data_IF_734858636840
#
_entry.id   IF_734858636840
#
_cell.length_a   1.000
_cell.length_b   1.000
_cell.length_c   1.000
_cell.angle_alpha   90.00
_cell.angle_beta   90.00
_cell.angle_gamma   90.00
#
_symmetry.space_group_name_H-M   'P 1'
#
loop_
_entity.id
_entity.type
_entity.pdbx_description
1 polymer ?
#
# COMPACT_ATOMS: atom_id res chain seq x y z
N UNK A 1 -5.98 -57.45 14.45
CA UNK A 1 -5.72 -56.68 14.41
C UNK A 1 -4.38 -55.66 14.61
N UNK A 2 -4.85 -55.00 13.28
CA UNK A 2 -3.95 -54.47 12.45
C UNK A 2 -4.45 -52.57 12.23
N UNK A 3 -3.86 -51.84 13.40
CA UNK A 3 -4.71 -50.83 12.84
C UNK A 3 -4.16 -49.88 12.30
N UNK A 4 -5.36 -49.77 10.80
CA UNK A 4 -4.81 -48.41 9.90
C UNK A 4 -4.53 -47.11 10.40
N UNK A 5 -3.34 -46.69 10.53
CA UNK A 5 -3.36 -45.24 10.66
C UNK A 5 -3.57 -44.25 9.33
N UNK A 6 -4.84 -44.01 9.74
CA UNK A 6 -5.57 -42.81 8.52
C UNK A 6 -4.70 -41.68 8.75
N UNK A 7 -3.69 -41.17 8.19
CA UNK A 7 -3.18 -40.01 8.27
C UNK A 7 -4.17 -38.62 8.07
N UNK A 8 -4.80 -38.56 8.53
CA UNK A 8 -5.76 -37.26 8.60
C UNK A 8 -4.83 -35.95 8.41
N UNK A 9 -4.26 -35.60 7.03
CA UNK A 9 -3.68 -34.80 6.70
C UNK A 9 -5.29 -33.23 6.83
N UNK A 10 -5.73 -32.69 7.85
CA UNK A 10 -6.14 -31.61 8.01
C UNK A 10 -6.64 -31.01 6.52
N UNK A 11 -7.33 -31.19 5.44
CA UNK A 11 -7.94 -30.10 4.38
C UNK A 11 -8.29 -29.53 4.80
N UNK A 12 -7.49 -28.09 5.57
CA UNK A 12 -8.07 -26.50 5.30
C UNK A 12 -8.58 -26.18 4.39
N UNK A 13 -10.04 -26.42 4.50
CA UNK A 13 -11.22 -26.29 3.57
C UNK A 13 -10.67 -24.37 3.71
N UNK A 14 -10.46 -23.93 1.91
CA UNK A 14 -9.59 -22.97 1.62
C UNK A 14 -10.62 -21.68 2.19
N UNK A 15 -10.53 -21.18 2.99
CA UNK A 15 -11.09 -20.10 3.68
C UNK A 15 -11.29 -18.76 2.79
N UNK A 16 -12.48 -18.02 2.64
CA UNK A 16 -12.87 -16.65 1.76
C UNK A 16 -11.64 -15.81 1.94
N UNK A 17 -10.80 -16.15 2.65
CA UNK A 17 -9.10 -15.22 2.92
C UNK A 17 -8.78 -14.44 1.63
N UNK A 18 -9.97 -13.61 1.04
CA UNK A 18 -9.41 -12.16 -0.01
C UNK A 18 -7.80 -11.73 0.06
N UNK A 19 -6.86 -12.40 1.14
CA UNK A 19 -5.75 -11.78 1.00
C UNK A 19 -4.56 -12.68 0.12
N UNK A 20 -4.00 -12.22 -0.48
CA UNK A 20 -3.47 -13.27 -1.30
C UNK A 20 -1.68 -12.64 -1.21
N UNK A 21 -0.57 -12.90 -0.88
CA UNK A 21 0.04 -12.01 -1.18
C UNK A 21 1.36 -11.80 -1.95
N UNK A 22 1.21 -10.65 -2.04
CA UNK A 22 2.21 -10.12 -3.02
C UNK A 22 3.72 -10.35 -3.59
N UNK A 23 4.32 -10.47 -5.02
CA UNK A 23 5.76 -10.71 -4.62
C UNK A 23 6.17 -12.38 -4.64
N UNK A 24 4.59 -13.54 -4.16
CA UNK A 24 5.53 -14.51 -4.08
C UNK A 24 4.66 -15.62 -5.22
N UNK A 25 5.35 -16.81 -4.92
CA UNK A 25 5.04 -18.01 -6.03
C UNK A 25 3.62 -18.62 -5.18
N UNK A 26 2.88 -18.54 -6.21
CA UNK A 26 1.38 -19.23 -5.91
C UNK A 26 1.83 -20.41 -6.75
N UNK A 27 0.64 -21.49 -6.31
CA UNK A 27 0.02 -23.12 -6.87
C UNK A 27 -1.41 -22.32 -7.11
N UNK A 28 -2.09 -22.12 -8.45
CA UNK A 28 -3.28 -21.78 -8.55
C UNK A 28 -4.33 -22.87 -9.05
N UNK A 29 -5.61 -23.26 -8.31
CA UNK A 29 -6.32 -24.45 -8.82
C UNK A 29 -7.48 -23.71 -9.84
N UNK A 30 -7.16 -23.38 -11.16
CA UNK A 30 -7.86 -23.29 -12.13
C UNK A 30 -9.20 -23.91 -12.70
N UNK A 31 -10.39 -23.75 -12.63
CA UNK A 31 -11.56 -24.44 -12.51
C UNK A 31 -11.46 -25.40 -14.23
N UNK A 32 -11.49 -26.56 -13.78
CA UNK A 32 -11.27 -27.26 -15.28
C UNK A 32 -10.19 -27.34 -16.41
N UNK A 33 -8.71 -26.82 -15.62
CA UNK A 33 -7.59 -26.53 -15.98
C UNK A 33 -6.61 -27.27 -15.70
N UNK A 34 -5.52 -27.43 -16.06
CA UNK A 34 -4.11 -27.28 -15.54
C UNK A 34 -3.89 -26.77 -14.46
N UNK A 35 -2.87 -27.14 -13.39
CA UNK A 35 -2.66 -26.71 -11.95
C UNK A 35 -1.52 -25.15 -12.84
N UNK A 36 -1.49 -24.27 -12.18
CA UNK A 36 -0.75 -22.87 -12.40
C UNK A 36 0.25 -22.35 -11.55
N UNK A 37 1.72 -22.41 -11.22
CA UNK A 37 2.43 -22.05 -10.95
C UNK A 37 2.42 -20.73 -11.34
N UNK A 38 2.62 -19.60 -10.75
CA UNK A 38 2.34 -18.23 -10.95
C UNK A 38 3.17 -17.20 -9.73
N UNK A 39 3.95 -16.24 -10.42
CA UNK A 39 4.22 -15.26 -9.22
C UNK A 39 3.32 -13.72 -9.51
N UNK A 40 2.82 -13.66 -8.05
CA UNK A 40 2.14 -12.51 -7.89
C UNK A 40 3.02 -10.80 -8.12
N UNK A 41 2.23 -10.11 -8.69
CA UNK A 41 2.96 -8.97 -9.26
C UNK A 41 1.50 -7.69 -9.31
N UNK A 42 2.45 -6.87 -8.52
CA UNK A 42 1.55 -5.50 -8.99
C UNK A 42 1.93 -4.96 -10.17
N UNK A 43 1.22 -4.40 -11.42
CA UNK A 43 1.04 -3.44 -12.15
C UNK A 43 0.72 -2.30 -12.02
N UNK A 44 1.03 -0.95 -11.65
CA UNK A 44 0.98 0.20 -11.22
C UNK A 44 -0.32 0.73 -12.67
N UNK A 45 -0.54 0.37 -13.69
CA UNK A 45 -1.78 0.89 -14.28
C UNK A 45 -2.94 -0.15 -14.23
N UNK A 46 -2.51 -1.33 -14.24
CA UNK A 46 -3.85 -2.67 -14.14
C UNK A 46 -4.42 -3.21 -13.08
N UNK A 47 -3.06 -2.96 -11.68
CA UNK A 47 -3.73 -3.49 -10.21
C UNK A 47 -2.68 -4.67 -10.53
N UNK A 48 -3.43 -5.85 -9.47
CA UNK A 48 -2.53 -7.10 -9.14
C UNK A 48 -3.01 -8.24 -10.10
N UNK A 49 -2.19 -8.76 -10.63
CA UNK A 49 -1.67 -10.20 -11.68
C UNK A 49 -1.19 -11.36 -11.00
N UNK A 50 -1.11 -12.54 -11.68
CA UNK A 50 -0.41 -13.26 -11.36
C UNK A 50 0.44 -13.86 -12.79
N UNK A 51 1.30 -14.00 -13.26
CA UNK A 51 1.97 -14.57 -14.19
C UNK A 51 2.85 -16.00 -14.12
N UNK A 52 2.42 -16.86 -14.74
CA UNK A 52 3.04 -18.34 -14.76
C UNK A 52 3.26 -19.34 -15.67
N UNK A 53 3.46 -20.40 -15.41
CA UNK A 53 3.30 -21.67 -16.28
C UNK A 53 2.20 -22.30 -15.95
N UNK A 54 1.76 -23.22 -16.58
CA UNK A 54 1.17 -24.52 -16.25
C UNK A 54 1.86 -26.02 -15.84
N UNK A 55 1.64 -26.87 -14.77
CA UNK A 55 1.80 -27.82 -14.08
C UNK A 55 1.68 -29.05 -15.36
N UNK A 56 2.27 -29.81 -16.18
CA UNK A 56 2.05 -31.11 -16.70
C UNK A 56 2.95 -31.67 -16.08
N UNK A 57 2.39 -32.73 -14.86
CA UNK A 57 2.67 -33.83 -14.33
C UNK A 57 3.79 -32.97 -13.54
N UNK A 58 5.07 -33.34 -13.29
CA UNK A 58 6.20 -33.19 -12.36
C UNK A 58 6.86 -31.95 -13.12
N UNK A 59 6.53 -31.43 -14.03
CA UNK A 59 7.30 -30.55 -15.10
C UNK A 59 6.70 -28.89 -15.11
N UNK A 60 7.35 -27.71 -15.20
CA UNK A 60 6.63 -26.82 -15.63
C UNK A 60 6.40 -27.27 -16.97
N UNK A 61 5.62 -26.90 -17.76
CA UNK A 61 5.18 -26.34 -19.02
C UNK A 61 6.39 -25.20 -20.04
N UNK A 62 7.15 -25.21 -20.64
CA UNK A 62 7.87 -24.56 -21.23
C UNK A 62 7.15 -23.57 -21.78
N UNK A 63 5.98 -24.26 -22.64
CA UNK A 63 5.12 -22.95 -23.67
C UNK A 63 4.67 -21.40 -23.14
N UNK A 64 4.45 -20.35 -23.87
CA UNK A 64 4.03 -19.32 -23.35
C UNK A 64 3.63 -19.36 -22.07
N UNK A 65 3.69 -17.86 -21.35
CA UNK A 65 3.66 -17.55 -19.91
C UNK A 65 2.13 -16.93 -19.57
N UNK A 66 1.06 -17.72 -18.91
CA UNK A 66 -0.07 -17.32 -18.69
C UNK A 66 -0.21 -16.08 -17.74
N UNK A 67 -0.67 -15.26 -17.88
CA UNK A 67 -1.09 -13.84 -17.22
C UNK A 67 -2.78 -13.71 -17.13
N UNK A 68 -2.96 -13.49 -15.61
CA UNK A 68 -4.18 -13.40 -14.65
C UNK A 68 -4.28 -12.67 -14.07
N UNK A 69 -5.69 -11.84 -14.30
CA UNK A 69 -5.69 -10.80 -13.15
C UNK A 69 -6.47 -10.98 -12.35
N UNK A 70 -6.27 -10.60 -10.71
CA UNK A 70 -6.25 -11.26 -9.39
C UNK A 70 -7.33 -10.04 -8.30
N UNK A 71 -7.65 -10.07 -7.61
CA UNK A 71 -8.39 -11.71 -7.42
C UNK A 71 -9.36 -12.46 -8.41
N UNK A 72 -9.49 -13.51 -8.73
CA UNK A 72 -10.07 -14.50 -9.13
C UNK A 72 -11.45 -15.21 -8.50
N UNK A 73 -12.65 -15.48 -8.92
CA UNK A 73 -13.50 -15.51 -8.11
C UNK A 73 -13.80 -16.87 -8.21
N UNK A 74 -13.33 -17.77 -6.65
CA UNK A 74 -13.72 -19.21 -6.82
C UNK A 74 -12.39 -19.97 -7.28
N UNK A 75 -11.13 -19.26 -7.32
CA UNK A 75 -9.81 -19.45 -7.70
C UNK A 75 -9.17 -20.09 -5.96
N UNK A 76 -8.88 -21.27 -5.77
CA UNK A 76 -7.91 -21.75 -5.10
C UNK A 76 -6.45 -21.37 -4.78
N UNK A 77 -6.13 -21.30 -3.75
CA UNK A 77 -4.46 -20.53 -3.95
C UNK A 77 -3.65 -21.07 -2.75
N UNK A 78 -2.19 -21.64 -3.30
CA UNK A 78 -1.59 -21.95 -1.80
C UNK A 78 -0.18 -21.68 -2.50
N UNK A 79 0.17 -20.37 -1.21
CA UNK A 79 1.66 -19.71 -1.31
C UNK A 79 3.24 -21.43 -1.31
N UNK A 80 3.95 -21.18 -2.16
CA UNK A 80 5.04 -22.24 -2.17
C UNK A 80 5.79 -22.01 -1.57
N UNK A 81 6.31 -23.06 -0.74
CA UNK A 81 7.77 -23.02 -0.13
C UNK A 81 8.48 -22.92 -0.55
N UNK A 82 9.66 -21.99 0.08
CA UNK A 82 11.50 -21.83 -0.20
C UNK A 82 12.05 -22.88 -1.00
N UNK A 83 11.25 -24.46 -0.26
CA UNK A 83 11.81 -25.91 -0.68
C UNK A 83 11.33 -26.23 -1.96
N UNK A 84 10.19 -25.86 -2.38
CA UNK A 84 9.45 -26.14 -3.59
C UNK A 84 9.89 -25.04 -4.89
N UNK A 85 10.00 -23.77 -4.44
CA UNK A 85 10.70 -22.70 -5.10
C UNK A 85 11.85 -23.00 -5.70
N UNK A 86 12.77 -23.29 -5.20
CA UNK A 86 14.16 -24.23 -5.47
C UNK A 86 14.20 -25.27 -6.01
N UNK A 87 12.95 -26.42 -5.88
CA UNK A 87 12.95 -27.29 -6.51
C UNK A 87 12.66 -27.23 -7.73
N UNK A 88 11.66 -26.30 -8.31
CA UNK A 88 11.34 -26.16 -9.40
C UNK A 88 12.38 -25.31 -10.65
N UNK A 89 13.38 -24.21 -9.77
CA UNK A 89 13.90 -23.60 -10.39
C UNK A 89 13.53 -22.65 -10.54
N UNK A 90 12.84 -21.64 -9.69
CA UNK A 90 12.06 -20.63 -9.83
C UNK A 90 12.60 -19.20 -8.88
N UNK A 91 13.23 -18.60 -10.01
CA UNK A 91 13.39 -17.55 -9.82
C UNK A 91 12.52 -16.29 -8.82
N UNK A 92 13.55 -15.80 -7.32
CA UNK A 92 12.45 -15.06 -6.27
C UNK A 92 13.11 -14.03 -6.31
N UNK A 93 12.94 -12.28 -6.27
CA UNK A 93 12.17 -12.23 -7.67
C UNK A 93 13.03 -12.45 -9.01
N UNK A 94 11.37 -13.00 -9.79
CA UNK A 94 11.92 -13.25 -11.23
C UNK A 94 12.65 -12.06 -11.80
N UNK A 95 13.45 -12.28 -13.09
CA UNK A 95 13.78 -11.10 -13.62
C UNK A 95 13.21 -10.18 -14.64
N UNK A 96 12.03 -11.00 -14.96
CA UNK A 96 10.99 -9.86 -15.84
C UNK A 96 10.20 -8.68 -15.15
N UNK A 97 10.00 -9.02 -13.74
CA UNK A 97 9.16 -8.33 -12.61
C UNK A 97 10.01 -6.85 -12.86
N UNK A 98 11.29 -6.68 -13.39
CA UNK A 98 11.83 -5.22 -12.87
C UNK A 98 10.87 -4.44 -14.22
N UNK A 99 10.47 -4.83 -15.46
CA UNK A 99 9.38 -4.28 -16.64
C UNK A 99 8.48 -3.12 -15.56
N UNK A 100 7.72 -3.89 -14.63
CA UNK A 100 6.67 -3.67 -13.92
C UNK A 100 6.82 -2.46 -12.84
N UNK A 101 8.42 -2.33 -12.41
CA UNK A 101 9.02 -1.02 -11.69
C UNK A 101 8.77 -1.62 -9.99
N UNK A 102 8.81 -0.67 -9.19
CA UNK A 102 8.92 -1.23 -7.88
C UNK A 102 7.81 -2.18 -7.28
N UNK A 103 7.64 -2.96 -6.41
CA UNK A 103 6.51 -3.86 -5.44
C UNK A 103 6.78 -3.44 -4.56
N UNK A 104 5.40 -3.76 -3.92
CA UNK A 104 5.29 -3.63 -2.14
C UNK A 104 6.31 -4.43 -1.90
N UNK A 105 6.59 -4.64 0.03
CA UNK A 105 7.93 -5.25 0.35
C UNK A 105 7.17 -6.71 0.49
N UNK A 106 8.51 -7.38 0.60
CA UNK A 106 8.02 -8.79 0.50
C UNK A 106 7.11 -9.08 1.95
N UNK A 107 6.34 -10.03 2.02
CA UNK A 107 5.02 -10.17 2.48
C UNK A 107 4.16 -9.19 2.77
N UNK A 108 3.88 -8.19 1.94
CA UNK A 108 2.69 -7.92 1.71
C UNK A 108 1.28 -8.75 1.41
N UNK A 109 -0.08 -8.09 1.50
CA UNK A 109 -0.58 -9.04 1.47
C UNK A 109 -2.36 -8.38 0.68
N UNK A 110 -2.37 -8.39 -0.45
CA UNK A 110 -3.59 -7.82 -1.18
C UNK A 110 -4.79 -8.29 -0.48
N UNK A 111 -5.85 -7.54 -0.63
CA UNK A 111 -6.67 -7.10 0.42
C UNK A 111 -6.56 -6.63 1.96
N UNK A 112 -5.22 -6.58 2.24
CA UNK A 112 -5.01 -6.43 3.66
C UNK A 112 -6.02 -4.95 4.21
N UNK A 113 -6.02 -3.81 3.52
CA UNK A 113 -6.66 -2.53 3.45
C UNK A 113 -8.48 -2.87 4.00
N UNK A 114 -8.66 -3.97 3.19
CA UNK A 114 -10.51 -4.62 4.18
C UNK A 114 -10.80 -4.57 5.62
N UNK A 115 -9.65 -5.11 6.12
CA UNK A 115 -9.50 -5.59 7.65
C UNK A 115 -9.02 -4.30 8.54
N UNK A 116 -8.17 -3.51 8.13
CA UNK A 116 -8.14 -2.15 8.34
C UNK A 116 -8.87 -1.60 9.24
N UNK A 117 -8.59 -1.57 10.79
CA UNK A 117 -9.43 -1.44 11.80
C UNK A 117 -10.45 0.03 11.60
N UNK A 118 -9.06 1.16 11.47
CA UNK A 118 -9.47 2.41 10.90
C UNK A 118 -10.21 2.90 9.83
N UNK A 119 -10.24 1.41 8.53
CA UNK A 119 -10.88 1.98 7.45
C UNK A 119 -12.54 0.75 7.89
N UNK A 120 -12.42 0.03 8.61
CA UNK A 120 -13.40 -0.68 8.70
C UNK A 120 -14.75 0.14 8.50
N UNK A 121 -15.51 -0.25 7.50
CA UNK A 121 -17.28 0.61 7.27
C UNK A 121 -16.94 2.03 6.44
N UNK A 122 -15.99 2.35 6.36
CA UNK A 122 -15.50 3.40 5.15
C UNK A 122 -15.57 3.46 3.83
N UNK A 123 -15.29 1.96 3.04
CA UNK A 123 -15.61 1.50 2.05
C UNK A 123 -16.42 1.76 1.11
N UNK A 124 -16.60 1.89 0.37
CA UNK A 124 -18.02 2.01 -0.87
C UNK A 124 -19.00 0.78 -0.19
N UNK A 125 -20.20 0.58 -0.35
CA UNK A 125 -20.71 -0.32 -0.34
C UNK A 125 -20.63 -1.16 -1.38
N UNK A 126 -20.59 -0.98 -3.02
CA UNK A 126 -20.74 -1.67 -3.98
C UNK A 126 -19.15 -1.67 -4.72
N UNK A 127 -18.27 -1.17 -3.93
CA UNK A 127 -16.67 -1.40 -4.56
C UNK A 127 -15.91 -1.54 -3.07
N UNK A 128 -15.61 -3.08 -3.23
CA UNK A 128 -14.90 -3.12 -2.01
C UNK A 128 -13.00 -2.30 -1.69
N UNK A 129 -13.12 -1.72 -2.52
CA UNK A 129 -11.69 -1.42 -2.64
C UNK A 129 -11.98 0.13 -2.99
N UNK A 130 -12.84 0.49 -2.65
CA UNK A 130 -12.61 2.68 -3.08
C UNK A 130 -13.15 3.04 -1.84
N UNK A 131 -12.16 3.86 -1.59
CA UNK A 131 -12.39 4.63 0.08
C UNK A 131 -12.15 6.12 -0.46
N UNK A 132 -12.98 6.84 0.62
CA UNK A 132 -12.67 8.44 0.45
C UNK A 132 -11.58 8.75 0.73
N UNK A 133 -10.56 9.68 0.27
CA UNK A 133 -9.25 10.12 1.07
C UNK A 133 -9.38 11.34 0.72
N UNK A 134 -8.32 12.73 1.47
CA UNK A 134 -8.29 13.70 1.20
C UNK A 134 -6.69 13.95 0.78
N UNK A 135 -7.25 15.06 -0.16
CA UNK A 135 -6.08 14.98 -1.20
C UNK A 135 -5.88 16.71 -1.04
N UNK A 136 -4.79 17.23 -1.60
CA UNK A 136 -3.91 18.55 -1.20
C UNK A 136 -2.87 18.99 -2.12
N UNK A 137 -2.71 20.51 -2.19
CA UNK A 137 -1.75 20.77 -3.28
C UNK A 137 -0.42 21.26 -1.83
N UNK A 138 -0.87 20.39 -1.28
CA UNK A 138 0.55 21.06 0.37
C UNK A 138 -0.36 21.75 1.10
N UNK A 139 0.16 22.24 2.56
CA UNK A 139 -0.43 22.88 3.46
C UNK A 139 -0.51 24.40 3.67
N UNK A 140 -0.84 25.54 4.32
CA UNK A 140 -1.52 26.47 4.58
C UNK A 140 -0.11 27.56 4.02
N UNK A 141 1.14 26.80 3.74
CA UNK A 141 2.25 27.77 3.74
C UNK A 141 2.60 27.82 2.51
N UNK A 142 2.19 26.86 1.51
CA UNK A 142 2.61 26.30 0.36
C UNK A 142 1.38 27.04 -1.25
N UNK A 143 -0.10 26.65 -0.75
CA UNK A 143 -1.10 27.12 -1.42
C UNK A 143 -2.20 27.30 -0.79
N UNK A 144 -3.25 27.83 -1.53
CA UNK A 144 -4.51 28.44 -0.60
C UNK A 144 -5.72 27.88 -1.24
N UNK A 145 -4.98 26.67 -1.80
CA UNK A 145 -6.20 25.79 -2.83
C UNK A 145 -6.41 24.95 -1.57
N UNK A 146 -8.12 24.42 -1.43
CA UNK A 146 -8.68 23.92 -0.42
C UNK A 146 -8.65 22.61 -0.22
N UNK A 147 -8.78 21.91 0.59
CA UNK A 147 -8.49 20.61 0.57
C UNK A 147 -9.65 20.00 -0.07
N UNK A 148 -9.94 18.72 -0.86
CA UNK A 148 -10.96 18.09 -1.68
C UNK A 148 -11.11 16.91 -0.70
N UNK A 149 -11.94 15.82 -1.29
CA UNK A 149 -12.47 14.51 -0.76
C UNK A 149 -12.48 13.61 -2.08
N UNK A 150 -12.17 13.29 -2.55
CA UNK A 150 -11.81 12.16 -3.56
C UNK A 150 -12.21 10.71 -3.20
N UNK A 151 -12.78 9.91 -3.95
CA UNK A 151 -12.69 8.55 -4.41
C UNK A 151 -11.28 8.02 -4.93
N UNK A 152 -10.22 6.66 -4.09
CA UNK A 152 -9.52 6.45 -4.43
C UNK A 152 -9.80 4.40 -4.38
N UNK A 153 -8.92 4.38 -5.47
CA UNK A 153 -9.18 2.46 -5.40
C UNK A 153 -8.17 2.39 -5.31
N UNK A 154 -8.33 1.51 -3.84
CA UNK A 154 -7.06 1.05 -3.30
C UNK A 154 -6.29 0.01 -4.11
N UNK A 155 -4.94 0.00 -4.21
CA UNK A 155 -4.01 -0.98 -4.69
C UNK A 155 -3.54 -1.86 -3.99
N UNK A 156 -2.57 -1.18 -2.78
CA UNK A 156 -1.92 -1.84 -1.87
C UNK A 156 -2.32 -0.98 -0.53
N UNK A 157 -1.26 -1.70 0.44
CA UNK A 157 -1.15 -1.19 1.68
C UNK A 157 -0.14 -1.70 2.52
N UNK A 158 0.74 -0.43 3.14
CA UNK A 158 1.55 -1.05 3.86
C UNK A 158 1.62 -0.92 5.04
N UNK A 159 1.73 -0.84 6.83
CA UNK A 159 1.35 -1.06 7.78
C UNK A 159 -0.12 0.20 7.36
N UNK A 160 0.08 1.77 8.31
CA UNK A 160 -1.33 2.04 7.41
C UNK A 160 -0.73 3.50 6.62
N UNK A 161 -0.04 2.99 5.48
CA UNK A 161 0.22 3.50 4.26
C UNK A 161 -0.38 3.08 3.22
N UNK A 162 -1.44 3.66 2.77
CA UNK A 162 -2.35 2.85 1.31
C UNK A 162 -1.57 3.72 -0.03
N UNK A 163 -1.60 2.85 -1.10
CA UNK A 163 -1.93 3.09 -2.48
C UNK A 163 -2.83 2.88 -3.01
N UNK A 164 -2.90 4.04 -4.15
CA UNK A 164 -4.25 3.79 -5.03
C UNK A 164 -4.31 4.81 -6.03
N UNK A 165 -5.39 4.49 -6.72
CA UNK A 165 -5.82 5.25 -8.26
C UNK A 165 -7.12 6.31 -8.19
N UNK A 166 -6.93 7.54 -8.33
CA UNK A 166 -7.80 8.56 -7.80
C UNK A 166 -8.88 8.40 -9.08
N UNK A 167 -10.33 8.47 -8.85
CA UNK A 167 -11.18 7.64 -9.41
C UNK A 167 -12.46 9.38 -10.26
N UNK A 168 -12.06 10.30 -9.61
CA UNK A 168 -13.25 11.61 -9.72
C UNK A 168 -12.26 12.85 -9.78
N UNK A 169 -12.51 13.19 -10.96
CA UNK A 169 -11.43 14.79 -10.61
C UNK A 169 -11.71 15.73 -9.61
N UNK A 170 -10.47 16.31 -8.82
CA UNK A 170 -10.54 17.45 -8.24
C UNK A 170 -10.83 19.24 -8.93
N UNK A 171 -11.49 19.54 -8.31
CA UNK A 171 -12.30 20.86 -8.73
C UNK A 171 -11.23 21.86 -8.85
N UNK A 172 -10.11 21.98 -7.54
CA UNK A 172 -9.40 23.26 -7.92
C UNK A 172 -7.88 22.64 -7.52
N UNK A 173 -7.70 21.15 -7.22
CA UNK A 173 -6.11 21.09 -7.34
C UNK A 173 -5.62 20.51 -8.79
N UNK A 174 -4.14 20.85 -8.50
CA UNK A 174 -3.54 21.50 -9.75
C UNK A 174 -2.43 19.76 -9.75
N UNK A 175 -1.97 19.56 -8.58
CA UNK A 175 -0.80 18.18 -8.69
C UNK A 175 -1.52 17.04 -9.15
N UNK A 176 -2.92 17.15 -8.22
CA UNK A 176 -4.27 15.75 -8.08
C UNK A 176 -4.67 15.51 -9.29
N UNK A 177 -4.97 14.78 -10.44
CA UNK A 177 -6.24 14.28 -11.34
C UNK A 177 -6.79 13.32 -11.23
N UNK A 178 -8.05 13.13 -11.90
CA UNK A 178 -8.54 11.68 -12.02
C UNK A 178 -7.55 10.81 -12.87
N UNK A 179 -7.25 9.06 -12.00
CA UNK A 179 -6.52 8.78 -12.42
C UNK A 179 -4.85 8.87 -12.38
N UNK A 180 -4.59 9.94 -11.17
CA UNK A 180 -3.29 10.09 -10.48
C UNK A 180 -3.16 8.55 -9.56
N UNK A 181 -1.62 8.22 -9.39
CA UNK A 181 -1.87 7.02 -7.94
C UNK A 181 -1.21 8.57 -6.88
N UNK A 182 -1.55 8.18 -6.04
CA UNK A 182 -1.12 8.82 -5.31
C UNK A 182 -1.08 7.47 -4.00
N UNK A 183 -0.10 8.11 -2.20
CA UNK A 183 -0.17 7.69 -1.27
C UNK A 183 -1.01 8.35 -0.47
N UNK A 184 -1.80 7.74 0.88
CA UNK A 184 -2.46 8.41 1.58
C UNK A 184 -1.83 7.32 3.00
N UNK A 185 -2.03 8.02 3.98
CA UNK A 185 -1.63 7.58 5.00
C UNK A 185 -3.14 7.44 6.12
N UNK A 186 -3.42 6.98 6.67
CA UNK A 186 -4.47 6.56 7.58
C UNK A 186 -4.13 6.95 9.32
N UNK A 187 -4.62 8.13 9.30
CA UNK A 187 -3.88 9.15 9.82
C UNK A 187 -4.96 9.22 11.55
N UNK A 188 -4.49 9.14 12.91
CA UNK A 188 -5.63 9.54 13.72
C UNK A 188 -6.25 11.00 13.73
N UNK A 189 -7.28 11.39 14.38
CA UNK A 189 -7.92 12.38 14.19
C UNK A 189 -8.56 12.82 13.46
N UNK A 190 -8.88 12.11 12.24
CA UNK A 190 -8.80 12.66 10.98
C UNK A 190 -10.30 11.33 10.62
N UNK A 191 -11.65 11.53 9.72
CA UNK A 191 -12.53 10.62 9.11
C UNK A 191 -11.95 10.29 7.73
N UNK A 192 -10.98 10.86 7.08
CA UNK A 192 -11.10 9.99 5.99
C UNK A 192 -9.08 9.95 5.60
N UNK A 193 -8.74 9.39 5.41
CA UNK A 193 -7.08 8.57 4.70
C UNK A 193 -6.48 9.69 4.39
N UNK A 194 -5.76 10.73 4.60
CA UNK A 194 -5.02 11.53 4.04
C UNK A 194 -3.66 11.64 3.17
N UNK A 195 -3.48 12.37 1.98
CA UNK A 195 -2.91 12.05 0.89
C UNK A 195 -1.41 12.67 1.42
N UNK A 196 -0.49 11.93 1.09
CA UNK A 196 1.16 11.88 1.54
C UNK A 196 1.91 11.58 0.65
N UNK A 197 3.25 12.56 0.84
CA UNK A 197 4.31 12.13 -0.86
C UNK A 197 5.12 11.80 -0.18
N UNK A 198 6.16 11.19 -1.38
CA UNK A 198 7.10 10.20 -1.14
C UNK A 198 8.47 11.19 -0.25
N UNK A 199 8.54 12.20 -0.18
CA UNK A 199 9.53 12.97 0.71
C UNK A 199 8.51 12.79 1.79
N UNK A 200 7.70 13.90 2.23
CA UNK A 200 7.32 13.41 3.25
C UNK A 200 7.26 12.12 3.96
N UNK A 201 6.80 10.58 3.32
CA UNK A 201 7.14 9.26 3.77
C UNK A 201 8.41 9.18 4.28
N UNK A 202 9.53 9.74 3.27
CA UNK A 202 10.99 9.03 4.06
C UNK A 202 11.40 10.44 4.96
N UNK A 203 11.06 11.41 5.58
CA UNK A 203 11.25 12.23 6.57
C UNK A 203 10.55 11.79 7.63
N UNK A 204 9.64 11.09 7.44
CA UNK A 204 8.58 11.17 8.36
C UNK A 204 9.00 10.28 9.66
N UNK A 205 9.56 9.44 9.74
CA UNK A 205 10.24 8.52 10.92
C UNK A 205 11.37 9.22 11.47
N UNK A 206 11.93 10.41 10.99
CA UNK A 206 13.25 11.37 11.50
C UNK A 206 12.19 12.10 12.35
N UNK A 207 11.23 12.67 12.73
CA UNK A 207 10.39 13.39 12.97
C UNK A 207 9.43 12.71 14.20
N UNK A 208 8.97 13.75 15.21
CA UNK A 208 7.81 13.25 16.01
C UNK A 208 6.98 14.78 15.94
N UNK A 209 5.90 14.56 15.03
CA UNK A 209 4.65 15.62 15.07
C UNK A 209 3.93 15.34 16.11
N UNK A 210 3.85 16.64 17.41
CA UNK A 210 2.85 16.44 18.18
C UNK A 210 1.25 16.99 17.41
N UNK A 211 -0.05 16.53 18.37
CA UNK A 211 -0.89 16.94 17.68
C UNK A 211 -1.49 18.12 17.71
N UNK A 212 -2.53 18.37 16.85
CA UNK A 212 -2.62 19.86 16.96
C UNK A 212 -3.58 20.03 18.32
N UNK A 213 -3.27 20.88 19.04
CA UNK A 213 -3.91 21.22 20.63
C UNK A 213 -5.33 21.59 20.14
N UNK A 214 -6.16 22.08 19.15
CA UNK A 214 -7.51 22.12 18.39
C UNK A 214 -7.96 21.07 18.03
N UNK A 215 -7.63 20.88 16.90
CA UNK A 215 -8.46 19.15 16.45
C UNK A 215 -7.47 17.70 16.29
N UNK A 216 -6.59 17.80 17.31
CA UNK A 216 -5.90 16.43 17.48
C UNK A 216 -4.99 15.81 16.28
N UNK A 217 -5.11 16.54 15.20
CA UNK A 217 -4.63 15.68 13.80
C UNK A 217 -2.69 16.31 14.16
N UNK A 218 -2.39 15.27 14.03
CA UNK A 218 -0.54 14.01 14.02
C UNK A 218 0.02 14.70 13.22
N UNK A 219 -0.37 14.73 11.47
CA UNK A 219 0.54 14.60 10.71
C UNK A 219 0.40 15.93 9.68
N UNK A 220 1.60 15.96 9.24
CA UNK A 220 1.79 17.08 8.02
C UNK A 220 1.69 16.68 6.56
N UNK A 221 1.01 18.23 5.60
CA UNK A 221 0.87 17.91 4.44
C UNK A 221 1.91 18.35 3.66
N UNK A 222 2.96 18.21 4.24
CA UNK A 222 4.28 18.92 3.82
C UNK A 222 5.68 18.25 4.10
N UNK A 223 6.57 17.67 3.54
CA UNK A 223 7.98 17.32 4.07
C UNK A 223 8.30 18.26 5.33
N UNK A 224 8.47 18.00 6.45
CA UNK A 224 9.61 18.60 7.54
C UNK A 224 10.35 19.69 6.88
N UNK A 225 11.32 19.06 6.14
CA UNK A 225 12.28 20.04 5.27
C UNK A 225 12.11 21.19 4.33
N UNK A 226 10.56 20.98 3.85
CA UNK A 226 9.73 21.98 3.44
C UNK A 226 9.04 23.02 4.41
N UNK A 227 8.62 22.93 5.03
CA UNK A 227 8.16 23.82 6.11
C UNK A 227 9.56 24.43 6.35
N UNK A 228 10.42 24.10 6.56
CA UNK A 228 11.70 24.10 7.81
C UNK A 228 12.04 25.52 6.50
N UNK A 229 12.30 24.84 5.28
CA UNK A 229 12.82 26.31 4.17
C UNK A 229 11.84 27.17 4.05
N UNK A 230 10.63 27.14 4.19
CA UNK A 230 9.20 28.20 4.39
C UNK A 230 9.64 29.06 5.20
N UNK A 231 9.97 28.53 6.08
CA UNK A 231 10.60 29.39 8.02
C UNK A 231 11.74 30.07 7.67
N UNK A 232 12.44 29.59 6.98
CA UNK A 232 13.68 30.09 7.67
C UNK A 232 14.63 30.02 5.94
N UNK A 233 14.23 30.87 5.06
CA UNK A 233 14.91 30.48 3.53
C UNK A 233 16.44 30.95 3.65
N UNK A 234 16.38 31.81 4.30
CA UNK A 234 18.10 31.99 4.24
C UNK A 234 18.91 31.18 5.27
N UNK A 235 18.75 30.49 5.69
CA UNK A 235 19.06 29.20 6.87
C UNK A 235 20.05 28.29 5.80
N UNK A 236 21.07 28.14 6.56
CA UNK A 236 22.29 27.31 5.65
C UNK A 236 21.76 25.77 5.42
N UNK A 237 22.11 25.15 4.17
CA UNK A 237 21.48 23.72 4.45
C UNK A 237 21.41 22.54 5.29
N UNK A 238 22.72 23.07 5.63
CA UNK A 238 23.46 21.72 6.94
C UNK A 238 22.55 22.41 8.39
N UNK A 239 22.46 23.95 8.57
CA UNK A 239 21.68 23.96 9.87
C UNK A 239 20.38 23.13 10.89
N UNK A 240 21.00 22.66 11.75
CA UNK A 240 20.69 21.26 12.67
C UNK A 240 19.33 22.14 13.33
N UNK A 241 18.35 21.92 12.89
CA UNK A 241 16.93 22.23 13.14
C UNK A 241 16.44 21.55 14.35
N UNK A 242 16.25 22.36 15.74
CA UNK A 242 15.92 21.60 16.73
C UNK A 242 14.21 21.36 17.19
N UNK A 243 13.66 22.88 17.05
CA UNK A 243 12.16 22.43 17.07
C UNK A 243 11.42 23.47 16.14
N UNK A 244 10.48 23.35 15.58
CA UNK A 244 9.95 24.53 15.12
C UNK A 244 8.51 24.33 14.92
N UNK A 245 7.68 25.24 15.20
CA UNK A 245 6.03 25.13 14.81
C UNK A 245 5.47 25.63 13.63
N UNK A 246 4.55 24.37 13.58
CA UNK A 246 4.16 24.34 11.73
C UNK A 246 2.22 24.89 12.07
N UNK A 247 1.98 25.37 10.99
CA UNK A 247 0.28 25.27 10.92
C UNK A 247 -0.33 24.14 10.60
N UNK A 248 -1.46 23.62 11.92
CA UNK A 248 -2.41 22.56 11.56
C UNK A 248 -2.82 22.68 10.07
N UNK A 249 -2.41 21.75 8.83
CA UNK A 249 -3.31 22.17 7.79
C UNK A 249 -4.72 21.39 7.68
N UNK A 250 -5.15 20.95 8.74
CA UNK A 250 -6.91 20.98 8.49
C UNK A 250 -7.63 22.15 9.19
N UNK A 251 -7.56 22.71 10.23
CA UNK A 251 -7.87 23.59 11.21
C UNK A 251 -7.33 24.84 11.10
N UNK A 252 -6.04 25.17 10.97
CA UNK A 252 -5.27 26.55 10.98
C UNK A 252 -4.55 26.66 12.04
N UNK A 253 -5.02 25.81 13.24
CA UNK A 253 -4.10 26.06 14.74
C UNK A 253 -2.43 25.72 14.73
N UNK A 254 -1.95 25.45 15.26
CA UNK A 254 -0.70 24.85 15.65
C UNK A 254 -0.34 23.44 16.13
N UNK A 255 0.83 22.89 15.40
CA UNK A 255 1.30 21.87 15.47
C UNK A 255 3.21 21.81 16.08
N UNK A 256 3.94 21.16 17.13
CA UNK A 256 4.79 21.27 16.93
C UNK A 256 5.65 20.20 16.48
N UNK A 257 6.90 20.52 15.91
CA UNK A 257 7.27 19.02 15.26
C UNK A 257 8.95 19.02 15.39
N UNK A 258 9.48 18.01 16.19
CA UNK A 258 10.75 18.19 16.77
C UNK A 258 11.49 16.72 15.91
N UNK A 259 12.76 16.74 15.97
CA UNK A 259 13.65 15.31 15.37
C UNK A 259 13.66 14.65 16.52
N UNK A 260 13.25 13.52 16.39
CA UNK A 260 13.17 12.30 17.05
C UNK A 260 15.03 12.14 17.95
N UNK A 261 15.65 12.39 17.28
CA UNK A 261 17.31 11.96 18.04
C UNK A 261 17.09 13.06 19.23
N UNK A 262 16.38 14.10 19.47
CA UNK A 262 16.40 15.25 20.30
C UNK A 262 15.78 14.38 21.79
N UNK A 263 15.10 13.36 21.78
CA UNK A 263 14.68 12.45 22.91
C UNK A 263 15.40 11.50 23.37
N UNK A 264 16.74 11.54 22.72
CA UNK A 264 17.70 10.48 22.83
C UNK A 264 18.58 10.63 23.73
N UNK A 265 18.54 11.92 24.32
CA UNK A 265 19.57 13.18 24.72
C UNK A 265 19.38 13.24 26.23
#
# INVERSE_FOLDING_TARGET
MTSDAQSDAQVQTATDSAQIPVGAWLRLDLPGQPGLIAFTYLDRQAGFFAQGRTIEGAMLDRKAATILRLPLPGVCWQPLSAAEVRALGLDTPPNWLQGYGPQPTAGTVWGAWREHPELKGRFHPEYPDDVQVVIHDGGPRRTENRLEVVWLRVSWMDGDVMQGRVLNQPVQLQTVRRGSQIRCLVADAIEYPVMVTDQYLQERSDWIIRPCDECGFSELFDAPSDLIRAESPTAPTDAEVGEFSAVCPLCGGIQVVMPRKSLAS
#
